data_IF_616232049360
#
_entry.id   IF_616232049360
#
_cell.length_a   1.000
_cell.length_b   1.000
_cell.length_c   1.000
_cell.angle_alpha   90.00
_cell.angle_beta   90.00
_cell.angle_gamma   90.00
#
_symmetry.space_group_name_H-M   'P 1'
#
loop_
_entity.id
_entity.type
_entity.pdbx_description
1 polymer ?
#
# COMPACT_ATOMS: atom_id res chain seq x y z
N UNK A 1 -7.87 -9.52 -7.85
CA UNK A 1 -7.03 -8.65 -7.15
C UNK A 1 -7.17 -7.46 -6.94
N UNK A 2 -6.61 -6.36 -5.64
CA UNK A 2 -6.51 -5.23 -5.75
C UNK A 2 -5.29 -4.52 -4.98
N UNK A 3 -5.00 -3.87 -5.85
CA UNK A 3 -3.64 -3.03 -5.82
C UNK A 3 -4.08 -1.61 -4.94
N UNK A 4 -3.34 -1.25 -3.91
CA UNK A 4 -3.08 -0.11 -3.47
C UNK A 4 -2.42 0.69 -3.90
N UNK A 5 -2.07 1.92 -4.24
CA UNK A 5 -1.09 2.59 -5.16
C UNK A 5 -1.04 3.98 -4.36
N UNK A 6 0.10 4.42 -4.58
CA UNK A 6 0.45 6.20 -4.12
C UNK A 6 0.82 6.44 -5.21
N UNK A 7 0.92 8.45 -5.34
CA UNK A 7 1.88 9.13 -6.35
C UNK A 7 2.34 10.04 -6.13
N UNK A 8 3.99 9.19 -6.02
CA UNK A 8 4.80 10.43 -6.19
C UNK A 8 5.54 10.79 -7.82
N UNK A 9 6.21 12.10 -7.88
CA UNK A 9 6.33 12.93 -8.89
C UNK A 9 7.54 12.12 -9.56
N UNK A 10 8.24 11.86 -9.12
CA UNK A 10 9.30 10.23 -9.85
C UNK A 10 8.79 8.99 -10.32
N UNK A 11 7.94 8.56 -9.94
CA UNK A 11 7.21 7.02 -10.48
C UNK A 11 6.22 7.03 -10.80
N UNK A 12 5.28 8.61 -10.40
CA UNK A 12 4.23 8.21 -10.79
C UNK A 12 3.49 7.25 -9.24
N UNK A 13 2.03 6.50 -10.04
CA UNK A 13 1.77 5.90 -9.09
C UNK A 13 1.90 4.39 -8.93
N UNK A 14 2.27 4.31 -8.40
CA UNK A 14 3.80 2.74 -7.69
C UNK A 14 2.28 2.20 -6.48
N UNK A 15 3.16 0.73 -6.69
CA UNK A 15 2.64 0.25 -4.98
C UNK A 15 2.84 0.70 -3.84
N UNK A 16 1.58 1.03 -3.04
CA UNK A 16 2.28 1.31 -1.57
C UNK A 16 2.99 0.40 -0.86
N UNK A 17 2.40 -1.29 -0.59
CA UNK A 17 2.89 -1.95 0.37
C UNK A 17 4.08 -3.11 -0.62
N UNK A 18 4.79 -3.90 0.37
CA UNK A 18 5.29 -4.81 -0.19
C UNK A 18 5.62 -6.11 0.60
N UNK A 19 5.00 -7.00 0.21
CA UNK A 19 5.79 -8.36 1.01
C UNK A 19 6.63 -9.30 0.62
N UNK A 20 6.82 -10.17 1.25
CA UNK A 20 7.93 -11.23 0.88
C UNK A 20 7.69 -12.27 0.46
N UNK A 21 8.44 -12.93 -0.61
CA UNK A 21 8.19 -14.17 -1.26
C UNK A 21 9.01 -15.16 -0.33
N UNK A 22 8.48 -16.59 -0.64
CA UNK A 22 9.39 -17.75 0.21
C UNK A 22 10.60 -17.71 -0.07
N UNK A 23 11.50 -16.76 -0.97
CA UNK A 23 13.12 -17.03 -1.08
C UNK A 23 13.25 -15.70 -0.55
N UNK A 24 12.26 -14.85 0.20
CA UNK A 24 12.82 -13.72 0.97
C UNK A 24 12.96 -12.13 -0.02
N UNK A 25 12.33 -12.19 -1.20
CA UNK A 25 12.31 -11.25 -2.01
C UNK A 25 11.37 -10.82 -1.59
N UNK A 26 11.58 -9.14 -1.87
CA UNK A 26 10.31 -7.78 -1.90
C UNK A 26 9.81 -7.92 -2.75
N UNK A 27 8.47 -7.93 -2.52
CA UNK A 27 7.56 -8.44 -3.76
C UNK A 27 6.28 -7.25 -3.40
N UNK A 28 5.82 -6.76 -4.35
CA UNK A 28 4.27 -5.93 -4.19
C UNK A 28 3.27 -6.50 -3.36
N UNK A 29 2.64 -5.99 -2.91
CA UNK A 29 1.31 -6.37 -1.75
C UNK A 29 0.27 -6.34 -2.63
N UNK A 30 -0.55 -7.32 -2.53
CA UNK A 30 -1.90 -7.01 -3.46
C UNK A 30 -2.84 -7.69 -2.09
N UNK A 31 -4.49 -7.06 -2.05
CA UNK A 31 -5.35 -7.50 -1.76
C UNK A 31 -6.40 -8.52 -2.51
N UNK A 32 -7.27 -9.75 -1.44
CA UNK A 32 -8.18 -10.49 -2.17
C UNK A 32 -9.25 -9.51 -2.97
N UNK A 33 -9.50 -8.68 -1.95
CA UNK A 33 -10.64 -8.21 -2.03
C UNK A 33 -10.65 -6.23 -1.93
N UNK A 34 -11.37 -5.87 -2.33
CA UNK A 34 -11.76 -3.92 -2.74
C UNK A 34 -11.98 -3.62 -0.59
N UNK A 35 -12.62 -4.49 -0.37
CA UNK A 35 -13.00 -3.96 1.11
C UNK A 35 -11.64 -4.45 1.91
N UNK A 36 -10.90 -5.36 1.71
CA UNK A 36 -9.94 -5.74 2.99
C UNK A 36 -8.70 -4.55 2.34
N UNK A 37 -8.44 -3.98 0.84
CA UNK A 37 -7.41 -2.88 0.56
C UNK A 37 -8.11 -1.02 1.54
N UNK A 38 -9.40 -1.01 1.61
CA UNK A 38 -10.09 -0.16 1.94
C UNK A 38 -9.60 0.22 3.40
N UNK A 39 -9.67 -1.10 4.27
CA UNK A 39 -8.94 -1.53 5.61
C UNK A 39 -7.76 -1.57 5.64
N UNK A 40 -6.54 -1.56 4.79
CA UNK A 40 -6.18 -1.23 5.03
C UNK A 40 -5.03 0.11 4.78
N UNK A 41 -5.75 0.77 3.95
CA UNK A 41 -5.82 2.37 4.01
C UNK A 41 -6.06 3.07 5.35
N UNK A 42 -7.04 2.47 5.79
CA UNK A 42 -8.02 3.42 6.85
C UNK A 42 -7.06 2.97 8.08
N UNK A 43 -6.35 1.50 8.54
CA UNK A 43 -5.24 1.11 9.49
C UNK A 43 -3.99 2.35 8.99
N UNK A 44 -3.36 2.45 7.64
CA UNK A 44 -2.05 3.36 7.57
C UNK A 44 -2.59 5.04 7.62
N UNK A 45 -3.82 5.43 7.86
CA UNK A 45 -4.46 6.93 7.82
C UNK A 45 -4.22 6.84 9.55
N UNK A 46 -4.60 5.99 10.12
CA UNK A 46 -4.74 5.86 11.83
C UNK A 46 -3.72 5.67 12.67
N UNK A 47 -2.78 5.15 12.16
CA UNK A 47 -1.49 4.89 12.45
C UNK A 47 -0.58 6.28 12.16
N UNK A 48 -0.68 6.85 11.03
CA UNK A 48 0.03 8.01 10.68
C UNK A 48 -0.46 9.39 11.63
N UNK A 49 -1.89 9.21 11.66
CA UNK A 49 -2.36 10.14 12.79
C UNK A 49 -1.86 9.96 13.98
N UNK A 50 -1.78 8.34 14.59
CA UNK A 50 -1.27 8.26 15.93
C UNK A 50 0.41 8.54 15.98
N UNK A 51 1.15 8.22 14.84
CA UNK A 51 2.89 9.33 14.56
C UNK A 51 2.70 10.34 14.89
N UNK A 52 1.86 11.63 14.45
CA UNK A 52 1.71 12.73 13.94
C UNK A 52 1.28 13.32 15.99
N UNK A 53 0.43 12.15 16.29
CA UNK A 53 -0.10 12.74 17.77
C UNK A 53 1.27 12.64 18.70
N UNK A 54 1.96 11.73 19.14
CA UNK A 54 3.45 11.50 19.43
C UNK A 54 4.35 12.26 19.18
N UNK A 55 4.41 12.85 18.09
CA UNK A 55 5.38 13.98 17.53
C UNK A 55 6.86 12.46 16.96
N UNK A 56 6.14 11.55 16.53
CA UNK A 56 7.07 10.76 15.85
C UNK A 56 6.94 11.50 14.05
N UNK A 57 6.19 12.02 13.48
CA UNK A 57 5.93 12.75 12.37
C UNK A 57 5.71 14.21 12.36
N UNK A 58 5.90 14.67 11.54
CA UNK A 58 5.36 15.81 10.93
C UNK A 58 4.15 16.14 10.79
N UNK A 59 3.10 17.31 11.23
CA UNK A 59 1.52 17.03 10.67
C UNK A 59 1.36 17.25 8.81
N UNK A 60 2.51 17.51 8.49
CA UNK A 60 2.40 18.06 7.20
C UNK A 60 2.36 16.87 6.33
N UNK A 61 2.68 15.57 6.98
CA UNK A 61 3.22 13.94 6.94
C UNK A 61 1.38 13.41 6.44
N UNK A 62 0.69 13.94 7.40
CA UNK A 62 -0.64 12.89 7.18
C UNK A 62 -1.19 12.65 6.42
N UNK A 63 -1.36 11.66 5.72
CA UNK A 63 -2.30 10.70 5.16
C UNK A 63 -3.77 10.93 5.28
N UNK A 64 -4.36 10.88 4.35
CA UNK A 64 -5.56 11.10 3.63
C UNK A 64 -6.01 9.82 2.74
N UNK A 65 -7.57 9.84 2.86
CA UNK A 65 -8.20 9.01 1.54
C UNK A 65 -7.82 8.86 -0.34
N UNK A 66 -7.40 10.40 -0.11
CA UNK A 66 -7.08 10.89 -1.55
C UNK A 66 -5.24 11.01 -1.89
N UNK A 67 -4.53 10.39 -0.28
CA UNK A 67 -3.20 10.32 -1.37
C UNK A 67 -3.47 8.52 -1.65
N UNK A 68 -4.26 8.09 -2.03
CA UNK A 68 -4.76 6.64 -2.36
C UNK A 68 -5.51 6.43 -3.44
N UNK A 69 -5.16 5.17 -4.56
CA UNK A 69 -5.63 4.72 -5.47
C UNK A 69 -5.89 3.39 -5.12
N UNK A 70 -7.39 2.56 -5.35
CA UNK A 70 -7.37 1.13 -5.87
C UNK A 70 -7.43 0.63 -7.09
N UNK A 71 -6.87 0.36 -7.11
CA UNK A 71 -7.15 -0.52 -8.78
C UNK A 71 -7.60 -1.86 -8.90
N UNK A 72 -8.34 -2.66 -9.17
CA UNK A 72 -8.34 -3.81 -9.72
C UNK A 72 -7.17 -4.44 -11.26
N UNK A 73 -6.75 -5.23 -10.50
CA UNK A 73 -5.59 -5.74 -11.24
C UNK A 73 -5.49 -7.18 -11.79
N UNK A 74 -5.01 -7.55 -12.90
CA UNK A 74 -4.96 -8.85 -13.05
C UNK A 74 -4.03 -9.51 -13.57
N UNK A 75 -2.77 -8.36 -13.15
CA UNK A 75 -1.51 -8.92 -12.95
C UNK A 75 -1.19 -10.28 -11.59
N UNK A 76 -0.66 -11.15 -13.08
CA UNK A 76 -0.25 -12.10 -11.94
C UNK A 76 0.19 -12.54 -10.31
N UNK A 77 -0.24 -12.55 -9.40
CA UNK A 77 0.70 -12.29 -8.26
C UNK A 77 1.92 -12.93 -8.34
N UNK A 78 3.16 -12.53 -8.17
CA UNK A 78 4.66 -13.24 -8.51
C UNK A 78 4.40 -13.68 -7.26
N UNK A 79 3.72 -15.07 -7.06
CA UNK A 79 4.29 -16.24 -6.36
C UNK A 79 5.30 -17.70 -7.34
N UNK A 80 6.05 -17.61 -6.63
CA UNK A 80 7.36 -18.58 -7.22
C UNK A 80 7.19 -19.17 -8.01
N UNK A 81 6.41 -19.86 -8.32
CA UNK A 81 5.82 -20.90 -9.90
C UNK A 81 5.84 -19.87 -10.94
N UNK A 82 7.16 -19.78 -11.02
CA UNK A 82 7.66 -19.36 -12.88
C UNK A 82 8.75 -18.40 -13.39
N UNK A 83 9.77 -18.44 -13.17
CA UNK A 83 11.23 -17.85 -14.02
C UNK A 83 12.01 -18.95 -14.06
#
# INVERSE_FOLDING_TARGET
MFEVLTYSLADGWSNTWTTEDESGNEIPEYFDTAEEAEQAIKEEIEDTEYAIKQGYILPESRLTRDDFEIMETTRPKITAEGL
#
